data_IF_160887510309
#
_entry.id   IF_160887510309
#
_cell.length_a   1.000
_cell.length_b   1.000
_cell.length_c   1.000
_cell.angle_alpha   90.00
_cell.angle_beta   90.00
_cell.angle_gamma   90.00
#
_symmetry.space_group_name_H-M   'P 1'
#
loop_
_entity.id
_entity.type
_entity.pdbx_description
1 polymer ?
#
# COMPACT_ATOMS: atom_id res chain seq x y z
N UNK A 1 3.47 -5.31 -31.40
CA UNK A 1 4.52 -5.32 -30.14
C UNK A 1 3.48 -5.98 -29.09
N UNK A 2 4.17 -6.89 -27.96
CA UNK A 2 3.89 -7.04 -26.37
C UNK A 2 4.32 -6.29 -25.81
N UNK A 3 3.45 -5.25 -25.17
CA UNK A 3 3.95 -4.66 -23.96
C UNK A 3 4.26 -5.53 -22.79
N UNK A 4 4.62 -5.88 -21.74
CA UNK A 4 5.12 -6.50 -20.41
C UNK A 4 4.27 -5.92 -19.70
N UNK A 5 4.22 -4.27 -19.68
CA UNK A 5 4.04 -3.33 -18.62
C UNK A 5 3.40 -2.30 -19.27
N UNK A 6 2.17 -1.60 -18.63
CA UNK A 6 1.02 -0.60 -18.94
C UNK A 6 1.72 0.52 -18.21
N UNK A 7 1.40 1.91 -18.72
CA UNK A 7 1.50 2.98 -18.49
C UNK A 7 -0.03 3.13 -17.66
N UNK A 8 0.62 3.96 -16.32
CA UNK A 8 -0.37 3.74 -15.33
C UNK A 8 -0.32 5.22 -14.40
N UNK A 9 -1.50 5.69 -14.04
CA UNK A 9 -1.62 7.03 -13.53
C UNK A 9 -1.49 6.28 -11.97
N UNK A 10 -0.43 7.42 -11.50
CA UNK A 10 -0.49 6.66 -10.14
C UNK A 10 -0.09 8.57 -9.51
N UNK A 11 -0.63 8.62 -8.02
CA UNK A 11 -0.22 9.41 -7.15
C UNK A 11 1.41 9.51 -6.84
N UNK A 12 2.02 10.43 -6.43
CA UNK A 12 3.60 10.80 -6.53
C UNK A 12 4.14 11.80 -6.56
N UNK A 13 5.15 12.09 -5.55
CA UNK A 13 5.53 13.18 -4.76
C UNK A 13 5.57 13.18 -3.35
N UNK A 14 6.23 14.46 -2.76
CA UNK A 14 6.12 14.96 -1.71
C UNK A 14 5.37 15.41 -0.80
N UNK A 15 5.34 15.43 0.39
CA UNK A 15 3.96 16.37 1.00
C UNK A 15 5.38 17.13 2.12
N UNK A 16 4.31 18.42 2.22
CA UNK A 16 5.62 18.90 3.80
C UNK A 16 5.58 19.01 4.67
N UNK A 17 5.27 17.51 5.27
CA UNK A 17 5.36 16.72 6.70
C UNK A 17 5.68 15.45 6.50
N UNK A 18 6.66 15.29 7.10
CA UNK A 18 7.20 13.68 6.73
C UNK A 18 6.74 12.34 7.21
N UNK A 19 5.61 13.17 8.28
CA UNK A 19 4.13 12.12 8.59
C UNK A 19 3.04 12.43 7.87
N UNK A 20 3.56 12.95 6.70
CA UNK A 20 1.89 12.94 5.56
C UNK A 20 2.92 11.97 4.20
N UNK A 21 2.12 11.02 3.29
CA UNK A 21 2.43 10.53 2.73
C UNK A 21 1.02 10.97 1.30
N UNK A 22 1.61 11.29 -0.17
CA UNK A 22 0.49 11.22 -1.23
C UNK A 22 -0.15 10.18 -1.82
N UNK A 23 -1.21 10.13 -1.00
CA UNK A 23 -2.01 8.95 -1.26
C UNK A 23 -3.39 9.30 -2.28
N UNK A 24 -3.98 8.39 -2.99
CA UNK A 24 -5.09 8.44 -3.61
C UNK A 24 -6.39 8.57 -2.70
N UNK A 25 -7.41 9.66 -3.28
CA UNK A 25 -8.65 10.29 -2.91
C UNK A 25 -9.68 9.53 -3.62
N UNK A 26 -9.13 9.34 -5.06
CA UNK A 26 -10.43 8.66 -6.10
C UNK A 26 -9.60 7.83 -6.90
N UNK A 27 -10.53 6.85 -7.29
CA UNK A 27 -9.35 6.14 -8.22
C UNK A 27 -10.58 5.35 -9.21
N UNK A 28 -10.07 4.74 -10.59
CA UNK A 28 -10.78 4.46 -11.55
C UNK A 28 -10.21 3.01 -12.17
N UNK A 29 -11.12 2.29 -12.56
CA UNK A 29 -10.72 1.10 -13.13
C UNK A 29 -10.57 1.08 -14.23
N UNK A 30 -9.56 0.89 -15.00
CA UNK A 30 -9.42 0.75 -16.79
C UNK A 30 -8.83 -0.67 -16.99
N UNK A 31 -10.03 -0.93 -18.10
CA UNK A 31 -10.06 -2.48 -18.86
C UNK A 31 -8.76 -2.64 -19.53
N UNK A 32 -7.66 -3.36 -19.78
CA UNK A 32 -6.61 -3.74 -20.52
C UNK A 32 -6.47 -4.49 -21.46
N UNK A 33 -6.75 -5.10 -22.11
CA UNK A 33 -6.48 -6.26 -22.85
C UNK A 33 -4.64 -6.76 -23.49
N UNK A 34 -4.64 -7.85 -22.19
CA UNK A 34 -3.46 -8.31 -22.75
C UNK A 34 -3.69 -10.05 -23.30
N UNK A 35 -2.35 -9.99 -24.18
CA UNK A 35 -2.15 -11.44 -25.07
C UNK A 35 -1.02 -12.69 -24.21
N UNK A 36 -2.07 -13.70 -23.65
CA UNK A 36 -1.16 -14.41 -23.29
C UNK A 36 -0.30 -15.58 -23.80
N UNK A 37 0.53 -15.58 -22.87
CA UNK A 37 1.75 -16.72 -23.40
C UNK A 37 2.00 -17.76 -22.48
N UNK A 38 1.70 -18.82 -23.19
CA UNK A 38 1.77 -20.27 -22.29
C UNK A 38 3.25 -21.14 -22.99
N UNK A 39 3.74 -22.00 -22.05
CA UNK A 39 5.08 -22.98 -22.30
C UNK A 39 4.12 -24.20 -22.66
N UNK A 40 4.00 -24.46 -24.23
CA UNK A 40 3.51 -26.34 -24.66
C UNK A 40 4.90 -26.88 -25.21
N UNK A 41 5.20 -27.75 -24.51
CA UNK A 41 6.17 -28.86 -25.02
C UNK A 41 7.91 -27.80 -25.12
N UNK A 42 7.65 -27.54 -23.68
CA UNK A 42 9.03 -26.68 -23.76
C UNK A 42 9.41 -25.56 -24.37
N UNK A 43 8.38 -24.99 -25.35
CA UNK A 43 8.22 -23.66 -26.34
C UNK A 43 7.35 -22.68 -25.74
N UNK A 44 7.65 -21.54 -25.72
CA UNK A 44 6.81 -20.52 -25.27
C UNK A 44 5.67 -20.72 -26.65
N UNK A 45 4.64 -20.28 -26.49
CA UNK A 45 3.68 -20.16 -27.43
C UNK A 45 2.83 -18.88 -27.23
N UNK A 46 2.51 -18.05 -27.83
CA UNK A 46 1.18 -16.87 -27.91
C UNK A 46 0.23 -18.12 -28.07
N UNK A 47 -0.89 -17.51 -26.87
CA UNK A 47 -2.25 -17.83 -26.43
C UNK A 47 -3.12 -17.31 -27.58
N UNK A 48 -4.13 -18.05 -28.38
CA UNK A 48 -4.87 -16.95 -29.05
C UNK A 48 -5.82 -16.46 -28.62
N UNK A 49 -5.97 -16.52 -27.78
CA UNK A 49 -7.11 -15.61 -26.00
C UNK A 49 -6.54 -14.47 -25.89
N UNK A 50 -7.40 -13.99 -26.15
CA UNK A 50 -7.04 -12.08 -25.71
C UNK A 50 -7.70 -12.17 -23.99
N UNK A 51 -6.89 -11.54 -23.07
CA UNK A 51 -7.16 -11.52 -21.96
C UNK A 51 -7.40 -10.51 -21.21
N UNK A 52 -8.35 -9.69 -20.23
CA UNK A 52 -8.74 -8.40 -20.34
C UNK A 52 -8.43 -8.42 -18.66
N UNK A 53 -7.35 -7.56 -18.19
CA UNK A 53 -6.97 -6.69 -17.12
C UNK A 53 -7.45 -6.05 -16.66
N UNK A 54 -7.95 -5.61 -15.18
CA UNK A 54 -8.65 -4.37 -14.87
C UNK A 54 -7.48 -4.06 -14.31
N UNK A 55 -7.19 -2.50 -14.42
CA UNK A 55 -5.81 -1.57 -13.87
C UNK A 55 -6.48 -0.49 -13.16
N UNK A 56 -5.93 -0.12 -11.52
CA UNK A 56 -6.60 0.62 -10.92
C UNK A 56 -5.51 2.01 -11.06
N UNK A 57 -5.85 3.51 -12.37
CA UNK A 57 -5.76 4.55 -12.09
C UNK A 57 -6.36 5.67 -10.86
N UNK A 58 -4.86 6.27 -10.54
CA UNK A 58 -5.20 7.15 -9.83
C UNK A 58 -5.93 8.49 -9.97
N UNK A 59 -6.93 9.25 -9.81
CA UNK A 59 -7.82 10.69 -10.76
C UNK A 59 -7.27 11.75 -9.83
N UNK A 60 -7.08 11.56 -8.59
CA UNK A 60 -6.29 12.84 -7.91
C UNK A 60 -6.15 11.84 -6.48
N UNK A 61 -4.88 13.30 -5.92
CA UNK A 61 -4.28 12.71 -4.63
C UNK A 61 -4.57 13.98 -3.85
N UNK A 62 -4.04 13.48 -2.21
CA UNK A 62 -4.05 14.68 -1.36
C UNK A 62 -3.05 13.84 -0.44
N UNK A 63 -1.77 14.52 0.42
CA UNK A 63 -1.79 14.34 1.50
C UNK A 63 -2.15 13.80 2.68
N UNK A 64 -2.16 12.54 3.50
CA UNK A 64 -2.91 12.14 4.34
C UNK A 64 -2.01 11.71 5.22
N UNK A 65 -1.85 11.79 6.24
CA UNK A 65 -1.21 10.50 7.47
C UNK A 65 -0.91 9.60 6.89
N UNK A 66 0.15 9.16 6.90
CA UNK A 66 1.01 7.87 6.90
C UNK A 66 0.75 6.70 7.68
N UNK A 67 0.00 7.22 9.11
CA UNK A 67 -0.44 6.37 10.24
C UNK A 67 -1.49 6.52 10.29
N UNK A 68 -2.72 5.51 10.38
CA UNK A 68 -4.06 5.26 10.19
C UNK A 68 -4.17 4.84 11.63
N UNK A 69 -5.40 5.37 11.70
CA UNK A 69 -5.97 4.79 13.52
C UNK A 69 -6.25 3.15 13.31
N UNK A 70 -6.44 2.60 11.94
CA UNK A 70 -6.08 1.06 12.19
C UNK A 70 -4.69 0.50 12.40
N UNK A 71 -3.52 1.24 12.34
CA UNK A 71 -2.03 0.89 13.07
C UNK A 71 -1.81 1.15 14.41
N UNK A 72 -2.91 1.77 14.42
CA UNK A 72 -2.95 2.03 16.24
C UNK A 72 -3.02 0.77 17.34
N UNK A 73 -2.45 0.59 18.60
CA UNK A 73 -2.61 -0.67 19.07
C UNK A 73 -3.56 -0.38 20.03
N UNK A 74 -4.46 -1.25 20.54
CA UNK A 74 -5.55 -1.43 21.35
C UNK A 74 -5.19 -0.52 22.73
N UNK A 75 -4.20 -0.50 22.97
CA UNK A 75 -3.89 0.59 24.21
C UNK A 75 -3.55 1.81 23.64
N UNK A 76 -3.59 2.47 22.30
CA UNK A 76 -3.27 3.95 21.89
C UNK A 76 -4.29 4.52 21.52
N UNK A 77 -4.82 5.30 20.92
CA UNK A 77 -5.58 6.12 20.21
C UNK A 77 -4.92 7.14 19.04
N UNK A 78 -5.23 7.30 18.17
CA UNK A 78 -4.85 7.95 17.05
C UNK A 78 -5.30 9.40 17.37
N UNK A 79 -4.17 10.44 17.41
CA UNK A 79 -4.40 11.72 17.42
C UNK A 79 -4.42 12.40 15.83
N UNK A 80 -5.25 12.60 14.97
CA UNK A 80 -5.62 13.24 13.66
C UNK A 80 -4.57 13.95 13.38
N UNK A 81 -4.63 15.29 14.39
CA UNK A 81 -4.06 16.52 14.24
C UNK A 81 -2.22 16.73 13.90
N UNK A 82 -1.30 15.09 14.78
CA UNK A 82 -0.28 15.05 14.76
C UNK A 82 0.22 13.73 14.00
N UNK A 83 -1.09 12.73 13.21
CA UNK A 83 -0.88 11.93 12.41
C UNK A 83 -0.01 10.56 13.28
N UNK A 84 -0.26 10.98 14.51
CA UNK A 84 0.54 9.63 15.17
C UNK A 84 -0.36 8.74 16.28
N UNK A 85 -0.32 7.77 16.91
CA UNK A 85 -0.81 6.65 17.81
C UNK A 85 0.11 7.35 19.13
N UNK A 86 -0.58 7.84 20.20
CA UNK A 86 -0.52 7.98 21.49
C UNK A 86 -0.93 7.31 22.57
N UNK A 87 -0.27 7.18 23.45
CA UNK A 87 -1.01 6.47 24.79
C UNK A 87 -2.31 6.83 25.40
N UNK A 88 -2.96 6.13 25.99
CA UNK A 88 -4.26 6.58 26.95
C UNK A 88 -4.01 7.43 28.01
N UNK A 89 -3.12 7.17 28.39
CA UNK A 89 -2.83 7.41 29.84
C UNK A 89 -0.79 7.46 29.90
N UNK A 90 -0.20 6.54 30.01
CA UNK A 90 1.08 6.53 30.30
C UNK A 90 1.99 5.57 29.45
N UNK A 91 3.07 6.11 28.87
CA UNK A 91 4.59 5.44 28.14
C UNK A 91 4.16 3.88 28.46
N UNK A 92 4.33 3.63 29.85
CA UNK A 92 4.76 1.95 30.63
C UNK A 92 2.85 1.51 30.16
N UNK A 93 1.90 1.89 29.51
CA UNK A 93 0.61 1.45 29.33
C UNK A 93 1.00 0.62 27.93
N UNK A 94 1.72 1.33 26.85
CA UNK A 94 2.13 0.63 25.47
C UNK A 94 3.20 -0.09 25.62
N UNK A 95 4.02 -0.51 26.80
CA UNK A 95 4.67 -1.55 26.50
C UNK A 95 4.22 -3.20 26.51
N UNK A 96 4.28 -3.40 25.72
CA UNK A 96 3.83 -4.83 25.90
C UNK A 96 5.36 -4.90 26.88
N UNK A 97 4.89 -6.07 27.61
CA UNK A 97 5.98 -6.27 29.02
C UNK A 97 6.60 -7.08 27.96
N UNK A 98 7.94 -6.79 27.17
CA UNK A 98 9.11 -7.75 27.06
C UNK A 98 9.15 -8.65 28.23
N UNK A 99 9.24 -9.86 28.32
CA UNK A 99 9.51 -11.16 29.28
C UNK A 99 11.63 -10.97 29.15
N UNK A 100 12.06 -9.74 29.68
CA UNK A 100 13.37 -10.32 29.73
C UNK A 100 13.29 -11.79 29.69
N UNK A 101 14.20 -12.11 28.54
CA UNK A 101 14.72 -13.68 28.60
C UNK A 101 16.22 -13.76 29.14
N UNK A 102 16.32 -14.17 30.52
CA UNK A 102 17.37 -14.09 31.28
C UNK A 102 18.44 -15.26 30.24
N UNK A 103 17.86 -16.04 29.42
CA UNK A 103 18.80 -16.90 29.09
C UNK A 103 19.65 -16.54 27.51
N UNK A 104 19.42 -15.25 27.20
CA UNK A 104 20.25 -14.29 26.13
C UNK A 104 20.84 -13.13 26.21
N UNK A 105 21.32 -12.65 27.57
CA UNK A 105 22.09 -11.96 28.43
C UNK A 105 23.59 -12.33 28.75
#
# INVERSE_FOLDING_TARGET
SKPPCFKVKQCSGCCQDHRLSCQPIDVEHRVKKVSVYRYVSGKLKRDPSITQVSITEHKSCQCKCKVKESDCKKSQVYDPKKCECSCKLRKTDCTEIHELDRKNC
#
